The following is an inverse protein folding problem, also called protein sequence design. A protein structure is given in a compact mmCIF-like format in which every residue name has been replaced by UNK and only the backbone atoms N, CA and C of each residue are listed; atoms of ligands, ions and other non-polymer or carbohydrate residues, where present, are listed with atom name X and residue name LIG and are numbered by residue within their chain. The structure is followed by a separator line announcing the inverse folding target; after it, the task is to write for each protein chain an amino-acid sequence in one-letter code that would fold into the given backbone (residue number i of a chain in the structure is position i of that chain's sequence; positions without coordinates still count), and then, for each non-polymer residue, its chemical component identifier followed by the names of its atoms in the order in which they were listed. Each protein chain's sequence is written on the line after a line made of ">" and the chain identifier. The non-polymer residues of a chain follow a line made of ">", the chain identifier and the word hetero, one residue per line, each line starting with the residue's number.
data_IF_770545556081
#
_entry.id   IF_770545556081
#
_cell.length_a   1.000
_cell.length_b   1.000
_cell.length_c   1.000
_cell.angle_alpha   90.00
_cell.angle_beta   90.00
_cell.angle_gamma   90.00
#
_symmetry.space_group_name_H-M   'P 1'
#
loop_
_entity.id
_entity.type
_entity.pdbx_description
1 polymer ?
#
# COMPACT_ATOMS: atom_id res chain seq x y z
N UNK A 1 9.16 -4.52 -8.87
CA UNK A 1 9.98 -3.32 -8.64
C UNK A 1 11.21 -3.35 -7.95
N UNK A 2 12.25 -2.91 -9.03
CA UNK A 2 13.76 -2.65 -8.97
C UNK A 2 14.19 -1.26 -8.49
N UNK A 3 14.99 -1.23 -7.59
CA UNK A 3 15.82 0.15 -7.42
C UNK A 3 17.39 -0.24 -7.29
N UNK A 4 18.43 0.40 -8.17
CA UNK A 4 19.60 0.10 -8.25
C UNK A 4 20.27 1.81 -8.58
N UNK A 5 21.58 1.36 -8.26
CA UNK A 5 22.71 2.88 -8.23
C UNK A 5 22.93 2.81 -9.94
N UNK A 6 23.01 3.88 -10.49
CA UNK A 6 23.77 3.47 -11.84
C UNK A 6 25.04 3.99 -12.15
N UNK A 7 25.27 3.32 -12.73
CA UNK A 7 27.39 3.55 -12.65
C UNK A 7 27.63 4.14 -13.31
N UNK A 8 28.79 5.14 -12.27
CA UNK A 8 29.45 6.25 -12.63
C UNK A 8 28.75 7.40 -12.08
N UNK A 9 27.42 7.27 -11.49
CA UNK A 9 26.22 8.23 -10.92
C UNK A 9 26.30 8.46 -9.30
N UNK A 10 25.49 9.16 -8.80
CA UNK A 10 25.02 9.32 -7.45
C UNK A 10 23.34 9.24 -7.62
N UNK A 11 23.07 9.08 -8.66
CA UNK A 11 21.78 8.89 -8.76
C UNK A 11 20.96 7.57 -8.77
N UNK A 12 20.00 7.68 -7.67
CA UNK A 12 19.25 6.20 -7.95
C UNK A 12 18.15 5.96 -8.86
N UNK A 13 18.27 5.02 -9.42
CA UNK A 13 17.01 4.71 -10.95
C UNK A 13 16.07 3.35 -9.91
N UNK A 14 15.19 3.58 -10.68
CA UNK A 14 13.98 2.85 -9.80
C UNK A 14 12.73 2.70 -11.26
N UNK A 15 12.21 1.45 -11.28
CA UNK A 15 11.02 1.04 -11.96
C UNK A 15 9.63 1.67 -11.37
N UNK A 16 8.96 1.83 -12.05
CA UNK A 16 7.58 2.38 -11.48
C UNK A 16 6.70 1.57 -10.48
N UNK A 17 6.46 1.40 -9.28
CA UNK A 17 5.62 0.85 -8.50
C UNK A 17 4.44 0.28 -8.93
N UNK A 18 4.23 -0.35 -9.47
CA UNK A 18 2.83 -0.87 -10.34
C UNK A 18 2.30 -1.78 -9.97
N UNK A 19 0.94 -1.83 -9.88
CA UNK A 19 0.33 -3.61 -10.09
C UNK A 19 0.90 -4.39 -9.03
N UNK A 20 0.94 -5.41 -8.76
CA UNK A 20 1.20 -6.27 -7.73
C UNK A 20 2.21 -5.97 -6.46
N UNK A 21 3.49 -5.66 -7.16
CA UNK A 21 4.55 -5.26 -6.71
C UNK A 21 4.34 -3.77 -5.97
N UNK A 22 3.29 -2.68 -5.84
CA UNK A 22 3.05 -1.79 -5.06
C UNK A 22 2.17 -2.21 -3.73
N UNK A 23 1.23 -3.37 -4.52
CA UNK A 23 0.49 -3.83 -2.93
C UNK A 23 1.46 -4.56 -2.28
N UNK A 24 2.26 -5.37 -2.78
CA UNK A 24 3.09 -6.12 -2.01
C UNK A 24 4.66 -5.07 -1.11
N UNK A 25 4.38 -3.82 -1.48
CA UNK A 25 5.81 -3.18 -1.01
C UNK A 25 4.28 -2.36 0.13
N UNK A 26 3.31 -1.75 -0.13
CA UNK A 26 2.36 -1.56 0.76
C UNK A 26 1.83 -1.90 1.77
N UNK A 27 2.13 -3.48 2.04
CA UNK A 27 1.68 -4.63 3.07
C UNK A 27 2.74 -4.56 3.63
N UNK A 28 3.90 -5.06 2.97
CA UNK A 28 5.32 -5.35 3.93
C UNK A 28 6.29 -4.45 3.99
N UNK A 29 6.66 -3.15 3.81
CA UNK A 29 7.01 -2.53 3.63
C UNK A 29 7.05 -1.70 5.25
N UNK A 30 8.16 -1.85 6.08
CA UNK A 30 8.42 -1.50 7.53
C UNK A 30 8.29 0.48 7.47
N UNK A 31 6.87 1.04 7.72
CA UNK A 31 6.90 2.27 7.53
C UNK A 31 7.66 3.27 8.87
N UNK A 32 7.90 2.42 9.92
CA UNK A 32 8.81 2.98 10.61
C UNK A 32 10.49 3.58 10.73
N UNK A 33 10.42 3.05 8.87
CA UNK A 33 12.51 3.36 8.49
C UNK A 33 11.79 5.06 7.45
N UNK A 34 10.56 5.15 7.58
CA UNK A 34 10.67 6.37 6.96
C UNK A 34 9.72 7.67 7.91
N UNK A 35 8.74 7.13 9.02
CA UNK A 35 7.87 8.20 9.56
C UNK A 35 8.21 7.51 11.06
N UNK A 36 7.88 8.16 11.91
CA UNK A 36 7.79 8.64 13.67
C UNK A 36 6.95 7.04 13.67
N UNK A 37 6.93 6.48 14.64
CA UNK A 37 5.82 4.91 14.95
C UNK A 37 4.78 5.38 15.20
N UNK A 38 4.11 6.67 15.62
CA UNK A 38 2.95 6.97 15.70
C UNK A 38 2.64 7.29 14.41
N UNK A 39 2.83 8.06 13.30
CA UNK A 39 2.52 8.18 12.43
C UNK A 39 2.42 7.16 11.25
N UNK A 40 3.41 6.05 11.44
CA UNK A 40 3.71 5.11 10.77
C UNK A 40 2.95 3.62 10.87
N UNK A 41 1.94 3.81 12.08
CA UNK A 41 0.54 2.99 12.73
C UNK A 41 -0.11 3.63 11.91
N UNK A 42 -0.61 4.94 11.70
CA UNK A 42 -1.63 5.87 11.34
C UNK A 42 -1.91 5.59 9.69
N UNK A 43 -1.09 5.78 9.40
CA UNK A 43 -1.00 5.61 8.04
C UNK A 43 -0.58 3.74 7.29
N UNK A 44 -0.68 2.79 8.36
CA UNK A 44 -1.20 1.45 8.10
C UNK A 44 -2.12 1.04 8.19
N UNK A 45 -2.65 1.95 9.24
CA UNK A 45 -4.28 1.60 9.46
C UNK A 45 -5.12 1.88 8.28
N UNK A 46 -5.00 3.66 7.69
CA UNK A 46 -5.54 3.42 6.91
C UNK A 46 -5.44 2.96 6.12
N UNK A 47 -4.16 2.59 5.05
CA UNK A 47 -3.75 1.49 4.13
C UNK A 47 -4.51 0.36 4.66
N UNK A 48 -4.49 -0.78 5.44
CA UNK A 48 -5.46 -1.56 5.86
C UNK A 48 -6.81 -1.50 5.42
N UNK A 49 -7.67 -0.60 6.03
CA UNK A 49 -8.70 -0.37 5.45
C UNK A 49 -8.72 -0.11 4.50
N UNK A 50 -8.49 0.92 3.77
CA UNK A 50 -8.35 1.05 2.26
C UNK A 50 -8.29 -0.47 1.37
N UNK A 51 -7.44 -1.47 1.83
CA UNK A 51 -6.80 -3.01 1.37
C UNK A 51 -7.94 -3.91 1.68
N UNK A 52 -8.82 -3.69 2.73
CA UNK A 52 -10.05 -4.88 2.64
C UNK A 52 -11.08 -4.24 1.64
N UNK A 53 -11.56 -2.85 1.57
CA UNK A 53 -12.01 -2.67 0.82
C UNK A 53 -11.82 -2.76 -0.76
N UNK A 54 -10.89 -2.75 -1.30
CA UNK A 54 -10.34 -2.95 -2.18
C UNK A 54 -9.96 -4.69 -2.55
N UNK A 55 -10.22 -5.57 -1.74
CA UNK A 55 -10.48 -6.95 -1.51
C UNK A 55 -11.59 -7.39 -2.12
N UNK A 56 -12.69 -6.49 -1.10
CA UNK A 56 -13.91 -6.25 -1.53
C UNK A 56 -14.98 -6.07 -2.32
N UNK A 57 -14.02 -4.88 -3.43
CA UNK A 57 -15.22 -4.84 -4.68
C UNK A 57 -14.69 -5.75 -6.03
N UNK A 58 -13.55 -6.85 -5.74
CA UNK A 58 -12.76 -7.02 -6.04
C UNK A 58 -13.88 -8.59 -6.06
N UNK A 59 -14.45 -8.92 -5.08
CA UNK A 59 -15.00 -10.03 -4.73
C UNK A 59 -16.66 -10.15 -5.24
N UNK A 60 -17.17 -10.80 -6.16
CA UNK A 60 -18.42 -11.14 -6.59
C UNK A 60 -19.08 -11.30 -5.89
N UNK A 61 -18.87 -11.69 -4.33
CA UNK A 61 -19.91 -12.43 -3.49
C UNK A 61 -20.08 -11.16 -2.21
N UNK A 62 -19.39 -9.73 -2.16
CA UNK A 62 -19.50 -9.07 -1.76
C UNK A 62 -20.64 -8.37 -1.77
N UNK A 63 -21.12 -8.18 -0.53
CA UNK A 63 -22.79 -7.34 -0.19
C UNK A 63 -22.47 -6.00 -0.23
N UNK A 64 -23.19 -5.66 -0.99
CA UNK A 64 -23.03 -3.78 -1.56
C UNK A 64 -23.51 -3.04 -0.35
N UNK A 65 -24.71 -3.19 0.72
CA UNK A 65 -24.77 -2.72 1.98
C UNK A 65 -23.98 -2.88 2.96
N UNK A 66 -23.17 -3.90 3.06
CA UNK A 66 -22.25 -4.22 3.96
C UNK A 66 -20.84 -3.42 3.70
N UNK A 67 -20.59 -3.43 2.41
CA UNK A 67 -19.15 -2.91 1.80
C UNK A 67 -19.68 -1.12 1.86
N UNK A 68 -20.89 -0.50 1.59
CA UNK A 68 -21.06 1.00 1.94
C UNK A 68 -20.70 1.09 3.70
N UNK A 69 -20.96 0.38 4.44
CA UNK A 69 -20.80 0.96 5.87
C UNK A 69 -19.67 0.86 6.31
N UNK A 70 -18.68 -0.55 5.61
CA UNK A 70 -17.74 -0.55 5.87
C UNK A 70 -16.46 0.70 5.13
N UNK A 71 -16.76 0.94 3.67
CA UNK A 71 -16.23 2.53 3.46
C UNK A 71 -16.59 4.03 4.14
N UNK A 72 -17.34 3.84 5.19
CA UNK A 72 -17.58 5.17 5.74
C UNK A 72 -17.36 4.90 7.11
N UNK A 73 -16.64 3.51 7.48
CA UNK A 73 -16.19 3.29 8.92
C UNK A 73 -14.97 3.83 9.38
#
# INVERSE_FOLDING_TARGET
>A
FYFWLETGSTNWQYTSLMGQDKLTVLQHFNLTKLFLCTRANQIRSLWNNFYLLYKAIKNSKTNAEQFSKDAHA
#
